data_IF_846533849156
#
_entry.id   IF_846533849156
#
_cell.length_a   1.000
_cell.length_b   1.000
_cell.length_c   1.000
_cell.angle_alpha   90.00
_cell.angle_beta   90.00
_cell.angle_gamma   90.00
#
_symmetry.space_group_name_H-M   'P 1'
#
loop_
_entity.id
_entity.type
_entity.pdbx_description
1 polymer ?
#
# COMPACT_ATOMS: atom_id res chain seq x y z
N UNK A 1 -36.75 -15.16 18.51
CA UNK A 1 -36.68 -14.34 17.22
C UNK A 1 -36.04 -13.19 17.84
N UNK A 2 -34.72 -13.69 17.98
CA UNK A 2 -33.27 -13.12 18.20
C UNK A 2 -32.93 -12.02 16.80
N UNK A 3 -33.31 -10.70 17.21
CA UNK A 3 -32.77 -9.80 16.32
C UNK A 3 -31.12 -9.68 16.05
N UNK A 4 -30.75 -9.94 14.97
CA UNK A 4 -29.42 -10.14 14.60
C UNK A 4 -28.75 -8.66 14.76
N UNK A 5 -27.82 -9.15 15.70
CA UNK A 5 -27.00 -7.70 15.99
C UNK A 5 -26.82 -6.91 14.34
N UNK A 6 -27.58 -5.98 13.88
CA UNK A 6 -26.89 -4.83 13.00
C UNK A 6 -25.10 -5.05 13.16
N UNK A 7 -25.02 -5.36 11.89
CA UNK A 7 -23.41 -5.28 11.84
C UNK A 7 -23.25 -3.35 11.55
N UNK A 8 -22.29 -3.20 12.34
CA UNK A 8 -22.05 -1.44 12.76
C UNK A 8 -21.64 -0.79 11.58
N UNK A 9 -22.33 -0.29 10.64
CA UNK A 9 -22.21 0.98 9.60
C UNK A 9 -20.98 0.51 9.10
N UNK A 10 -20.43 -0.81 8.08
CA UNK A 10 -19.17 -0.87 7.46
C UNK A 10 -18.14 -0.30 7.83
N UNK A 11 -17.29 -0.74 8.14
CA UNK A 11 -15.63 0.19 8.45
C UNK A 11 -15.08 0.29 7.21
N UNK A 12 -14.73 1.83 6.84
CA UNK A 12 -14.57 1.76 5.55
C UNK A 12 -13.13 0.85 5.36
N UNK A 13 -13.18 0.01 4.17
CA UNK A 13 -12.59 -1.65 3.87
C UNK A 13 -11.18 -0.49 3.96
N UNK A 14 -10.30 -1.27 4.51
CA UNK A 14 -8.69 -1.29 4.53
C UNK A 14 -8.12 -0.80 3.13
N UNK A 15 -8.70 -1.32 1.89
CA UNK A 15 -8.36 -0.86 0.63
C UNK A 15 -9.04 0.92 0.35
N UNK A 16 -10.34 0.82 0.94
CA UNK A 16 -10.52 2.28 0.53
C UNK A 16 -10.35 3.46 1.49
N UNK A 17 -9.61 2.70 2.73
CA UNK A 17 -8.88 3.93 3.63
C UNK A 17 -7.92 4.09 2.85
N UNK A 18 -6.66 3.13 2.57
CA UNK A 18 -5.37 2.76 1.34
C UNK A 18 -5.76 3.72 0.35
N UNK A 19 -6.81 3.87 -0.42
CA UNK A 19 -7.15 4.65 -1.40
C UNK A 19 -7.37 6.76 -0.90
N UNK A 20 -8.32 6.36 0.05
CA UNK A 20 -8.41 8.04 0.55
C UNK A 20 -7.29 8.65 1.39
N UNK A 21 -6.40 7.93 1.89
CA UNK A 21 -5.29 8.48 2.61
C UNK A 21 -3.93 8.71 1.61
N UNK A 22 -3.65 7.78 0.53
CA UNK A 22 -3.03 8.43 -0.71
C UNK A 22 -3.69 9.40 -1.70
N UNK A 23 -4.91 9.56 -1.65
CA UNK A 23 -5.25 10.78 -2.33
C UNK A 23 -5.48 12.08 -1.88
N UNK A 24 -5.28 12.00 -0.57
CA UNK A 24 -5.27 13.23 0.62
C UNK A 24 -3.61 13.29 0.67
N UNK A 25 -2.49 12.44 0.58
CA UNK A 25 -1.23 12.78 0.71
C UNK A 25 -0.40 13.66 -0.96
N UNK A 26 -1.68 12.74 -1.70
CA UNK A 26 -1.75 13.20 -3.77
C UNK A 26 -2.33 14.89 -3.92
N UNK A 27 -2.90 15.19 -2.75
CA UNK A 27 -3.58 16.81 -3.21
C UNK A 27 -2.71 17.82 -2.80
N UNK A 28 -2.32 18.29 -4.03
CA UNK A 28 -1.66 20.20 -3.84
C UNK A 28 -0.64 19.40 -4.31
N UNK A 29 -0.55 18.02 -4.80
CA UNK A 29 1.20 17.37 -5.56
C UNK A 29 0.85 17.79 -7.22
N UNK A 30 1.30 18.35 -8.24
CA UNK A 30 0.90 18.52 -9.27
C UNK A 30 1.38 17.43 -10.02
N UNK A 31 0.72 16.92 -10.59
CA UNK A 31 0.81 15.66 -11.52
C UNK A 31 2.29 15.39 -12.27
N UNK A 32 2.31 16.28 -12.79
CA UNK A 32 3.50 16.01 -13.36
C UNK A 32 4.92 15.75 -12.80
N UNK A 33 4.70 16.30 -11.79
CA UNK A 33 5.72 16.07 -10.61
C UNK A 33 5.91 14.76 -10.11
N UNK A 34 4.53 14.13 -9.86
CA UNK A 34 4.64 12.89 -9.12
C UNK A 34 4.85 11.97 -10.69
N UNK A 35 4.54 12.25 -11.60
CA UNK A 35 4.64 11.55 -12.48
C UNK A 35 6.73 11.41 -13.03
N UNK A 36 7.03 12.69 -12.60
CA UNK A 36 8.74 12.37 -13.03
C UNK A 36 9.17 11.83 -11.68
N UNK A 37 8.52 12.03 -10.54
CA UNK A 37 9.46 11.32 -9.67
C UNK A 37 9.24 9.56 -9.54
N UNK A 38 8.05 9.44 -9.98
CA UNK A 38 8.14 7.92 -10.88
C UNK A 38 8.81 7.61 -12.10
N UNK A 39 9.00 7.84 -12.77
CA UNK A 39 9.41 7.70 -13.57
C UNK A 39 11.54 7.91 -13.78
N UNK A 40 12.35 8.14 -12.00
CA UNK A 40 13.49 8.66 -11.80
C UNK A 40 13.33 6.92 -11.07
N UNK A 41 12.15 7.01 -10.43
CA UNK A 41 12.21 5.79 -9.20
C UNK A 41 12.83 4.18 -10.32
N UNK A 42 11.95 4.32 -11.13
CA UNK A 42 11.90 3.23 -11.92
C UNK A 42 13.38 2.91 -12.40
N UNK A 43 13.48 3.85 -13.29
CA UNK A 43 14.90 4.33 -13.62
C UNK A 43 16.08 3.55 -12.85
N UNK A 44 15.99 4.56 -11.66
CA UNK A 44 16.88 3.66 -10.46
C UNK A 44 16.57 2.49 -9.88
N UNK A 45 15.71 1.86 -9.85
CA UNK A 45 15.75 0.61 -9.49
C UNK A 45 16.25 -0.31 -11.02
N UNK A 46 16.06 0.18 -11.98
CA UNK A 46 16.69 -0.95 -13.13
C UNK A 46 18.02 -0.50 -13.58
N UNK A 47 18.45 0.71 -12.99
CA UNK A 47 19.68 0.48 -13.29
C UNK A 47 20.37 -0.01 -12.50
N UNK A 48 22.08 -0.01 -13.27
CA UNK A 48 23.05 -0.72 -12.28
C UNK A 48 24.07 0.43 -11.44
N UNK A 49 23.67 1.78 -11.91
CA UNK A 49 24.41 2.21 -11.27
C UNK A 49 23.68 2.84 -9.27
N UNK A 50 25.24 2.34 -8.99
CA UNK A 50 24.81 2.69 -7.28
C UNK A 50 24.53 4.37 -7.08
N UNK A 51 23.81 4.92 -6.79
CA UNK A 51 23.54 6.18 -5.98
C UNK A 51 24.16 6.63 -4.62
N UNK A 52 24.90 6.82 -4.81
CA UNK A 52 25.24 7.37 -3.15
C UNK A 52 24.37 8.24 -2.92
N UNK A 53 23.34 8.70 -3.41
CA UNK A 53 22.12 9.52 -2.41
C UNK A 53 21.08 8.52 -2.17
N UNK A 54 20.04 8.66 -1.34
CA UNK A 54 19.14 8.19 -1.13
C UNK A 54 17.89 7.88 -2.22
N UNK A 55 17.13 7.12 -2.45
CA UNK A 55 16.41 6.90 -3.93
C UNK A 55 14.96 7.34 -3.88
N UNK A 56 14.76 7.57 -2.11
CA UNK A 56 13.30 8.33 -1.77
C UNK A 56 14.59 10.10 -0.94
N UNK A 57 14.03 11.00 -2.00
CA UNK A 57 14.69 12.37 -1.79
C UNK A 57 13.56 13.29 -0.48
N UNK A 58 12.79 13.61 -1.22
CA UNK A 58 11.68 14.35 -0.10
C UNK A 58 10.11 13.53 -0.43
N UNK A 59 9.37 14.42 0.51
CA UNK A 59 8.27 13.84 0.71
C UNK A 59 7.18 13.88 -0.42
N UNK A 60 7.49 14.51 -1.65
CA UNK A 60 7.26 14.43 -3.10
C UNK A 60 7.20 12.99 -3.91
N UNK A 61 8.73 12.77 -3.52
CA UNK A 61 8.99 11.66 -4.06
C UNK A 61 8.59 10.37 -3.06
N UNK A 62 8.75 10.18 -1.89
CA UNK A 62 7.48 9.34 -0.91
C UNK A 62 6.23 9.54 -1.73
N UNK A 63 5.61 10.09 -1.17
CA UNK A 63 4.00 10.36 -1.87
C UNK A 63 3.93 9.73 -3.28
N UNK A 64 4.78 9.76 -4.11
CA UNK A 64 4.47 9.65 -5.91
C UNK A 64 4.81 8.46 -5.95
N UNK A 65 5.90 7.96 -4.88
CA UNK A 65 6.30 6.23 -4.91
C UNK A 65 4.77 5.35 -4.27
N UNK A 66 4.75 5.84 -2.96
CA UNK A 66 3.82 5.26 -2.21
C UNK A 66 2.26 5.05 -2.87
N UNK A 67 1.43 6.06 -3.76
CA UNK A 67 0.34 6.44 -4.54
C UNK A 67 0.64 5.01 -5.79
N UNK A 68 2.01 5.03 -6.45
CA UNK A 68 2.26 4.36 -7.59
C UNK A 68 2.27 2.62 -7.03
N UNK A 69 2.98 2.23 -5.77
CA UNK A 69 3.34 0.73 -5.26
C UNK A 69 1.97 0.19 -4.40
N UNK A 70 1.61 1.39 -3.77
CA UNK A 70 1.05 0.92 -2.53
C UNK A 70 -0.48 -0.24 -2.91
N UNK A 71 -1.28 0.60 -3.83
CA UNK A 71 -2.16 0.11 -4.35
C UNK A 71 -2.48 -1.59 -4.94
N UNK A 72 -1.15 -1.84 -5.39
CA UNK A 72 -1.15 -3.38 -6.15
C UNK A 72 -0.43 -3.68 -5.13
N UNK A 73 0.37 -3.68 -4.38
CA UNK A 73 0.79 -4.48 -3.63
C UNK A 73 -0.10 -4.91 -2.36
N UNK A 74 -0.65 -4.03 -1.77
CA UNK A 74 -2.45 -4.40 -1.43
C UNK A 74 -2.91 -5.62 -1.62
N UNK A 75 -3.70 -5.19 -2.46
CA UNK A 75 -4.31 -6.32 -3.13
C UNK A 75 -3.72 -7.74 -3.74
N UNK A 76 -2.20 -7.63 -4.21
CA UNK A 76 -1.13 -8.69 -4.09
C UNK A 76 -1.93 -9.36 -2.73
N UNK A 77 -1.09 -8.81 -1.82
CA UNK A 77 -1.04 -9.59 -0.67
C UNK A 77 -2.91 -9.83 0.22
N UNK A 78 -3.73 -9.52 0.07
CA UNK A 78 -4.39 -9.36 0.48
C UNK A 78 -5.61 -10.89 0.11
N UNK A 79 -5.61 -11.17 -1.53
CA UNK A 79 -5.61 -12.26 -2.75
C UNK A 79 -4.95 -13.12 -2.18
N UNK A 80 -3.55 -13.11 -1.66
CA UNK A 80 -2.76 -14.38 -0.94
C UNK A 80 -3.04 -14.78 -0.07
N UNK A 81 -3.53 -13.89 1.33
CA UNK A 81 -3.98 -13.99 2.71
C UNK A 81 -5.30 -14.84 2.38
N UNK A 82 -5.96 -14.03 1.62
CA UNK A 82 -7.28 -14.99 1.07
C UNK A 82 -7.33 -16.28 0.39
N UNK A 83 -6.43 -16.45 -0.46
CA UNK A 83 -6.14 -18.08 -0.74
C UNK A 83 -5.44 -18.59 0.23
N UNK A 84 -4.58 -18.12 0.70
CA UNK A 84 -4.16 -18.92 2.17
C UNK A 84 -5.28 -20.05 2.54
N UNK A 85 -6.01 -18.57 3.66
CA UNK A 85 -7.03 -18.94 4.15
C UNK A 85 -7.63 -20.13 4.24
N UNK A 86 -8.34 -19.64 2.31
CA UNK A 86 -9.31 -21.17 1.87
C UNK A 86 -8.48 -22.31 1.83
N UNK A 87 -7.46 -22.43 1.88
CA UNK A 87 -6.38 -23.67 1.90
C UNK A 87 -6.08 -24.36 3.16
N UNK A 88 -6.21 -23.53 4.36
CA UNK A 88 -6.34 -23.73 5.51
C UNK A 88 -7.13 -23.38 6.00
N UNK A 89 -8.26 -24.61 6.56
CA UNK A 89 -9.19 -24.44 7.17
C UNK A 89 -9.14 -23.99 8.90
N UNK A 90 -9.72 -23.09 9.15
CA UNK A 90 -9.03 -22.61 10.99
C UNK A 90 -8.21 -22.16 11.22
N UNK A 91 -7.31 -21.15 10.18
CA UNK A 91 -6.46 -20.42 10.34
C UNK A 91 -6.76 -19.03 10.70
N UNK A 92 -6.28 -18.27 12.18
CA UNK A 92 -6.84 -17.20 12.99
C UNK A 92 -5.60 -16.66 13.47
N UNK A 93 -5.09 -16.25 12.57
CA UNK A 93 -4.07 -15.59 12.87
C UNK A 93 -3.72 -14.43 14.05
N UNK A 94 -3.12 -14.52 15.18
CA UNK A 94 -3.08 -13.69 16.19
C UNK A 94 -1.90 -12.55 16.10
N UNK A 95 -1.38 -12.21 15.29
CA UNK A 95 -0.28 -11.61 14.80
C UNK A 95 0.34 -11.44 13.18
N UNK A 96 0.80 -10.39 13.19
CA UNK A 96 0.85 -9.90 11.32
C UNK A 96 2.47 -9.13 11.58
N UNK A 97 3.45 -9.84 11.62
CA UNK A 97 4.75 -9.09 11.62
C UNK A 97 5.07 -8.64 9.90
N UNK A 98 5.51 -7.74 9.61
CA UNK A 98 5.41 -6.95 7.84
C UNK A 98 7.79 -6.94 7.83
N UNK A 99 8.43 -7.78 7.89
CA UNK A 99 9.70 -7.34 7.71
C UNK A 99 9.95 -6.21 6.74
N UNK A 100 10.65 -5.16 6.75
CA UNK A 100 11.45 -4.37 5.37
C UNK A 100 10.06 -3.80 4.74
N UNK A 101 9.04 -3.78 5.43
CA UNK A 101 7.63 -3.32 5.22
C UNK A 101 7.47 -2.04 4.05
N UNK A 102 8.68 -0.98 4.19
CA UNK A 102 8.48 0.15 3.34
C UNK A 102 7.42 0.93 3.35
N UNK A 103 6.08 1.50 2.71
CA UNK A 103 5.27 1.95 2.87
C UNK A 103 4.23 1.84 3.31
N UNK A 104 4.58 0.22 4.22
CA UNK A 104 3.42 -0.68 5.04
C UNK A 104 2.12 -0.82 4.10
N UNK A 105 1.91 -1.13 2.77
CA UNK A 105 1.49 -1.53 2.07
C UNK A 105 0.83 -3.17 2.18
N UNK A 106 1.39 -3.64 3.46
CA UNK A 106 1.30 -5.16 3.50
C UNK A 106 0.34 -5.07 5.17
N UNK A 107 -0.23 -4.37 5.89
CA UNK A 107 -0.73 -4.22 7.11
C UNK A 107 -2.02 -2.93 7.25
#
# INVERSE_FOLDING_TARGET
MYASPSHPAEAASVGDGLRAGLAQLLDGLPPRQAARAVERLIATYRGRTPTDAPVLRDRSDVTAYAAYRMPATFEAVNSALAAFRASVPGWEPESHTDIGGGTGAAV
#
